data_IF_407581917997
#
_entry.id   IF_407581917997
#
_cell.length_a   1.000
_cell.length_b   1.000
_cell.length_c   1.000
_cell.angle_alpha   90.00
_cell.angle_beta   90.00
_cell.angle_gamma   90.00
#
_symmetry.space_group_name_H-M   'P 1'
#
loop_
_entity.id
_entity.type
_entity.pdbx_description
1 polymer ?
#
# COMPACT_ATOMS: atom_id res chain seq x y z
N UNK A 1 2.87 1.31 -0.88
CA UNK A 1 3.78 1.30 -1.80
C UNK A 1 4.56 0.66 -2.46
N UNK A 2 5.81 1.10 -2.83
CA UNK A 2 7.03 -0.16 -2.78
C UNK A 2 7.72 -0.25 -1.15
N UNK A 3 8.00 -1.53 -1.38
CA UNK A 3 8.92 -2.01 -0.23
C UNK A 3 9.97 -1.29 0.08
N UNK A 4 10.60 -0.84 -1.52
CA UNK A 4 11.93 0.16 -0.97
C UNK A 4 11.68 1.81 -0.80
N UNK A 5 10.24 2.01 -1.14
CA UNK A 5 9.84 3.92 -0.43
C UNK A 5 10.14 4.01 0.89
N UNK A 6 11.17 5.03 1.05
CA UNK A 6 10.99 5.11 2.65
C UNK A 6 10.38 5.96 3.03
N UNK A 7 9.59 6.70 2.46
CA UNK A 7 7.89 7.62 2.26
C UNK A 7 6.74 7.37 3.50
N UNK A 8 6.60 6.06 3.58
CA UNK A 8 5.96 5.21 4.70
C UNK A 8 6.08 5.35 5.88
N UNK A 9 7.78 5.94 5.90
CA UNK A 9 8.28 5.27 6.93
C UNK A 9 8.46 6.41 7.75
N UNK A 10 8.18 7.61 7.16
CA UNK A 10 8.98 9.06 7.49
C UNK A 10 7.79 9.37 8.60
N UNK A 11 6.80 9.62 9.20
CA UNK A 11 6.20 9.19 10.41
C UNK A 11 5.65 7.74 11.34
N UNK A 12 7.14 8.00 11.76
CA UNK A 12 6.46 6.63 12.60
C UNK A 12 4.98 6.13 13.31
N UNK A 13 4.96 4.50 12.51
CA UNK A 13 3.69 4.69 12.69
C UNK A 13 2.30 4.86 12.41
N UNK A 14 2.79 5.72 11.55
CA UNK A 14 1.33 6.32 10.75
C UNK A 14 0.15 5.61 10.07
N UNK A 15 1.13 4.25 9.39
CA UNK A 15 0.26 3.45 8.81
C UNK A 15 -0.46 2.35 9.59
N UNK A 16 0.10 2.10 10.24
CA UNK A 16 -0.49 1.38 11.28
C UNK A 16 -1.32 1.82 12.33
N UNK A 17 -1.45 3.32 12.79
CA UNK A 17 -2.09 4.00 13.12
C UNK A 17 -3.53 3.79 12.23
N UNK A 18 -3.31 4.29 11.38
CA UNK A 18 -4.41 4.81 10.07
C UNK A 18 -5.10 3.18 10.27
N UNK A 19 -4.44 2.14 10.21
CA UNK A 19 -5.13 0.66 9.88
C UNK A 19 -5.81 0.09 10.93
N UNK A 20 -5.29 0.48 12.56
CA UNK A 20 -5.77 0.09 13.47
C UNK A 20 -7.14 0.61 14.23
N UNK A 21 -6.78 2.25 14.20
CA UNK A 21 -7.63 2.96 14.90
C UNK A 21 -8.55 4.38 14.78
N UNK A 22 -8.07 4.70 13.13
CA UNK A 22 -8.09 5.50 12.52
C UNK A 22 -9.33 5.32 10.93
N UNK A 23 -9.14 4.41 10.70
CA UNK A 23 -9.97 4.07 8.92
C UNK A 23 -10.63 2.70 9.59
N UNK A 24 -11.96 2.91 10.09
CA UNK A 24 -12.41 1.74 10.64
C UNK A 24 -12.57 0.57 9.39
N UNK A 25 -12.73 1.08 8.38
CA UNK A 25 -12.92 -0.22 7.08
C UNK A 25 -11.94 -0.22 6.28
N UNK A 26 -10.60 0.12 7.23
CA UNK A 26 -9.76 0.21 6.06
C UNK A 26 -9.37 -1.77 5.60
N UNK A 27 -8.82 -1.78 4.54
CA UNK A 27 -8.91 -3.45 4.13
C UNK A 27 -6.96 -3.43 4.31
N UNK A 28 -6.72 -4.83 3.79
CA UNK A 28 -5.04 -5.10 3.83
C UNK A 28 -4.44 -4.18 3.18
N UNK A 29 -3.16 -4.01 3.92
CA UNK A 29 -1.99 -2.82 3.78
C UNK A 29 -1.20 -3.54 2.99
N UNK A 30 -0.88 -3.51 1.35
CA UNK A 30 0.07 -4.45 0.45
C UNK A 30 1.22 -3.33 -0.02
N UNK A 31 2.53 -3.48 0.24
CA UNK A 31 3.63 -2.89 -0.13
C UNK A 31 4.00 -4.00 -1.39
N UNK A 32 4.62 -3.73 -2.53
CA UNK A 32 4.96 -4.00 -3.36
C UNK A 32 6.19 -4.17 -3.53
N UNK A 33 7.07 -5.94 -3.69
CA UNK A 33 7.99 -5.98 -3.78
C UNK A 33 8.94 -5.44 -4.85
N UNK A 34 10.28 -5.35 -4.95
CA UNK A 34 10.82 -4.82 -6.24
C UNK A 34 10.29 -3.26 -6.23
N UNK A 35 10.02 -2.36 -5.58
CA UNK A 35 9.46 -1.18 -5.69
C UNK A 35 9.90 -0.19 -4.63
N UNK A 36 9.81 1.05 -5.37
CA UNK A 36 10.09 2.21 -4.55
C UNK A 36 8.84 3.25 -4.28
N UNK A 37 9.26 4.64 -4.82
CA UNK A 37 8.32 5.68 -4.15
C UNK A 37 7.35 5.55 -5.54
N UNK A 38 7.63 5.20 -6.94
CA UNK A 38 7.00 5.57 -7.95
C UNK A 38 6.23 3.89 -8.35
N UNK A 39 5.78 3.46 -7.23
CA UNK A 39 5.14 1.70 -7.32
C UNK A 39 4.76 1.83 -8.76
N UNK A 40 3.44 2.58 -9.11
CA UNK A 40 2.91 2.43 -10.33
C UNK A 40 3.57 2.43 -11.38
N UNK A 41 4.87 3.26 -11.38
CA UNK A 41 5.53 2.87 -12.78
C UNK A 41 6.35 2.00 -12.71
N UNK A 42 7.05 1.49 -11.18
CA UNK A 42 8.00 0.46 -11.58
C UNK A 42 7.36 -0.85 -11.33
N UNK A 43 6.31 -1.31 -10.88
CA UNK A 43 5.38 -2.67 -10.72
C UNK A 43 4.00 -2.26 -11.06
N UNK A 44 3.81 -1.85 -12.26
CA UNK A 44 2.48 -1.49 -12.67
C UNK A 44 1.46 -2.98 -13.20
N UNK A 45 2.07 -4.25 -13.03
CA UNK A 45 1.24 -5.10 -12.97
C UNK A 45 0.59 -5.28 -11.71
N UNK A 46 1.64 -5.46 -10.53
CA UNK A 46 1.57 -5.54 -9.69
C UNK A 46 0.02 -4.60 -8.31
N UNK A 47 0.61 -3.37 -8.90
CA UNK A 47 -0.39 -2.29 -9.12
C UNK A 47 -2.09 -2.70 -9.17
N UNK A 48 -2.21 -3.07 -10.72
CA UNK A 48 -3.65 -3.31 -10.97
C UNK A 48 -3.92 -4.88 -10.49
N UNK A 49 -2.86 -5.68 -10.53
CA UNK A 49 -3.79 -7.09 -10.08
C UNK A 49 -4.60 -6.59 -8.18
N UNK A 50 -3.75 -5.97 -7.55
CA UNK A 50 -4.19 -5.71 -6.01
C UNK A 50 -5.45 -4.38 -6.16
N UNK A 51 -5.20 -3.96 -7.23
CA UNK A 51 -6.64 -2.90 -7.31
C UNK A 51 -7.84 -3.61 -7.44
N UNK A 52 -7.75 -4.46 -8.35
CA UNK A 52 -8.86 -5.59 -9.19
C UNK A 52 -8.92 -6.53 -8.13
N UNK A 53 -8.30 -6.80 -7.42
CA UNK A 53 -8.68 -7.21 -6.36
C UNK A 53 -9.63 -7.20 -4.87
N UNK A 54 -8.40 -5.65 -4.81
CA UNK A 54 -9.70 -4.56 -4.31
C UNK A 54 -10.85 -4.15 -4.57
N UNK A 55 -11.06 -3.90 -5.46
CA UNK A 55 -12.51 -3.55 -6.35
C UNK A 55 -13.44 -4.68 -6.33
N UNK A 56 -12.96 -5.82 -6.37
CA UNK A 56 -13.73 -7.32 -6.59
C UNK A 56 -14.75 -7.61 -4.81
N UNK A 57 -13.55 -7.25 -3.73
CA UNK A 57 -13.73 -7.23 -2.59
C UNK A 57 -14.70 -6.39 -2.10
N UNK A 58 -15.22 -5.38 -2.89
CA UNK A 58 -15.85 -4.22 -2.39
C UNK A 58 -17.90 -4.68 -2.13
#
# INVERSE_FOLDING_TARGET
>A
SGKNDWGIYQTPGAIEHMHHQVCTSMKDVVLIDDAGHWVQQEQSHAVIDNLTDFLRSL
#
